data_IF_736530548474
#
_entry.id   IF_736530548474
#
_cell.length_a   1.000
_cell.length_b   1.000
_cell.length_c   1.000
_cell.angle_alpha   90.00
_cell.angle_beta   90.00
_cell.angle_gamma   90.00
#
_symmetry.space_group_name_H-M   'P 1'
#
loop_
_entity.id
_entity.type
_entity.pdbx_description
1 polymer ?
#
# COMPACT_ATOMS: atom_id res chain seq x y z
N UNK A 1 -25.95 -11.07 15.54
CA UNK A 1 -24.50 -10.21 16.00
C UNK A 1 -25.17 -8.79 15.55
N UNK A 2 -25.04 -7.93 16.47
CA UNK A 2 -25.35 -6.36 16.20
C UNK A 2 -24.47 -6.02 15.30
N UNK A 3 -24.79 -5.04 14.61
CA UNK A 3 -23.37 -4.15 13.85
C UNK A 3 -22.13 -4.10 14.29
N UNK A 4 -22.70 -3.25 15.73
CA UNK A 4 -21.49 -2.88 16.59
C UNK A 4 -20.81 -3.95 16.95
N UNK A 5 -21.24 -5.02 17.48
CA UNK A 5 -20.28 -6.09 17.92
C UNK A 5 -19.12 -6.61 16.28
N UNK A 6 -20.34 -6.89 15.55
CA UNK A 6 -19.40 -6.96 14.20
C UNK A 6 -18.48 -6.69 13.81
N UNK A 7 -18.23 -5.16 14.05
CA UNK A 7 -17.46 -4.06 13.54
C UNK A 7 -16.19 -4.23 14.92
N UNK A 8 -16.35 -4.73 16.28
CA UNK A 8 -15.55 -4.80 17.19
C UNK A 8 -14.65 -6.23 17.08
N UNK A 9 -15.40 -7.11 16.72
CA UNK A 9 -14.62 -8.13 15.93
C UNK A 9 -13.25 -8.32 15.23
N UNK A 10 -14.37 -7.42 13.81
CA UNK A 10 -13.48 -7.63 12.90
C UNK A 10 -12.06 -6.17 12.66
N UNK A 11 -12.23 -5.27 13.99
CA UNK A 11 -10.98 -4.47 14.13
C UNK A 11 -9.93 -5.43 14.88
N UNK A 12 -10.23 -5.95 15.99
CA UNK A 12 -9.75 -6.75 17.27
C UNK A 12 -8.91 -7.46 15.72
N UNK A 13 -9.29 -8.54 15.25
CA UNK A 13 -8.74 -9.17 14.17
C UNK A 13 -8.03 -8.91 13.33
N UNK A 14 -8.36 -7.41 12.70
CA UNK A 14 -7.34 -6.88 11.79
C UNK A 14 -6.17 -6.41 13.06
N UNK A 15 -6.49 -6.02 13.73
CA UNK A 15 -5.17 -5.53 15.10
C UNK A 15 -4.20 -6.50 15.55
N UNK A 16 -5.09 -7.46 15.63
CA UNK A 16 -3.97 -8.83 15.85
C UNK A 16 -3.21 -9.31 14.73
N UNK A 17 -3.70 -9.49 13.83
CA UNK A 17 -2.88 -9.54 12.71
C UNK A 17 -1.97 -8.95 12.30
N UNK A 18 -1.95 -7.44 12.30
CA UNK A 18 -0.87 -6.94 11.73
C UNK A 18 0.32 -6.37 13.38
N UNK A 19 -0.28 -7.23 14.55
CA UNK A 19 0.40 -7.05 15.78
C UNK A 19 1.24 -8.79 15.72
N UNK A 20 0.76 -9.34 14.86
CA UNK A 20 1.75 -10.42 14.34
C UNK A 20 2.47 -10.22 13.36
N UNK A 21 2.15 -9.84 12.20
CA UNK A 21 2.71 -9.32 11.10
C UNK A 21 4.33 -8.84 11.73
N UNK A 22 4.09 -7.97 12.70
CA UNK A 22 4.84 -6.87 13.55
C UNK A 22 5.91 -7.83 14.17
N UNK A 23 5.18 -8.49 15.01
CA UNK A 23 6.36 -9.65 16.14
C UNK A 23 7.34 -10.14 15.00
N UNK A 24 6.76 -11.20 14.02
CA UNK A 24 7.29 -12.28 13.33
C UNK A 24 8.30 -11.59 12.27
N UNK A 25 7.76 -10.25 11.69
CA UNK A 25 8.89 -9.94 10.91
C UNK A 25 9.66 -8.78 10.90
N UNK A 26 9.80 -8.03 12.34
CA UNK A 26 10.74 -6.88 12.73
C UNK A 26 11.82 -7.21 13.63
N UNK A 27 12.39 -8.61 13.03
CA UNK A 27 13.19 -9.13 13.91
C UNK A 27 14.38 -8.06 14.85
N UNK A 28 15.36 -7.09 14.29
CA UNK A 28 16.19 -6.65 15.56
C UNK A 28 15.69 -5.35 15.44
N UNK A 29 14.59 -5.01 14.64
CA UNK A 29 14.05 -3.42 14.66
C UNK A 29 13.15 -3.55 15.80
N UNK A 30 13.68 -2.35 16.25
CA UNK A 30 12.15 -1.72 17.21
C UNK A 30 10.97 -1.52 16.50
N UNK A 31 10.29 -1.81 17.80
CA UNK A 31 8.73 -2.10 17.27
C UNK A 31 8.38 -0.75 16.50
N UNK A 32 8.54 0.46 17.11
CA UNK A 32 8.34 1.74 16.53
C UNK A 32 8.52 2.00 15.15
N UNK A 33 9.86 1.57 14.65
CA UNK A 33 10.99 1.52 13.24
C UNK A 33 9.89 1.07 12.52
N UNK A 34 9.61 -0.26 12.53
CA UNK A 34 9.02 -1.79 12.07
C UNK A 34 7.30 -1.36 11.55
N UNK A 35 7.12 -0.33 12.71
CA UNK A 35 5.65 0.36 12.69
C UNK A 35 5.71 1.57 11.00
N UNK A 36 6.66 2.12 10.54
CA UNK A 36 6.31 2.89 10.06
C UNK A 36 6.62 2.34 8.08
N UNK A 37 7.46 0.96 8.38
CA UNK A 37 7.05 0.32 6.93
C UNK A 37 5.67 -0.40 6.63
N UNK A 38 5.01 -0.99 7.99
CA UNK A 38 3.69 -1.23 7.60
C UNK A 38 2.85 -0.12 7.62
N UNK A 39 2.82 1.00 8.26
CA UNK A 39 1.91 2.19 7.95
C UNK A 39 2.11 2.31 6.52
N UNK A 40 3.59 2.63 5.83
CA UNK A 40 3.44 3.25 4.70
C UNK A 40 3.56 2.25 3.37
N UNK A 41 3.63 0.68 3.77
CA UNK A 41 2.77 -0.21 2.78
C UNK A 41 1.30 -0.21 2.71
N UNK A 42 0.47 -0.53 3.88
CA UNK A 42 -1.11 -0.33 3.57
C UNK A 42 -1.37 0.76 3.19
N UNK A 43 -0.89 2.23 3.31
CA UNK A 43 -1.16 3.00 2.70
C UNK A 43 -1.19 3.25 1.02
N UNK A 44 0.64 2.66 0.64
CA UNK A 44 0.32 2.46 -0.47
C UNK A 44 -0.40 1.24 -1.32
N UNK A 45 -0.70 0.65 -0.68
CA UNK A 45 -1.39 -0.78 -0.68
C UNK A 45 -3.18 0.12 -0.88
N UNK A 46 -3.56 0.50 -0.29
CA UNK A 46 -4.69 1.26 -0.38
C UNK A 46 -4.97 2.10 -1.36
N UNK A 47 -3.64 3.37 -1.81
CA UNK A 47 -3.37 4.17 -2.72
C UNK A 47 -3.89 3.25 -4.18
N UNK A 48 -3.13 2.38 -4.38
CA UNK A 48 -3.34 1.34 -5.94
C UNK A 48 -4.83 0.80 -5.70
N UNK A 49 -5.25 0.01 -4.26
CA UNK A 49 -6.90 -1.01 -4.66
C UNK A 49 -7.59 0.40 -5.14
N UNK A 50 -7.55 1.95 -4.90
CA UNK A 50 -8.07 3.00 -5.40
C UNK A 50 -8.05 3.58 -7.03
N UNK A 51 -6.58 2.83 -6.70
CA UNK A 51 -6.65 3.31 -8.57
C UNK A 51 -7.76 2.31 -9.47
N UNK A 52 -7.09 1.07 -9.07
CA UNK A 52 -7.39 -0.16 -9.59
C UNK A 52 -9.03 0.05 -9.99
N UNK A 53 -9.90 0.46 -8.74
CA UNK A 53 -11.06 0.87 -8.61
C UNK A 53 -11.69 2.02 -9.77
N UNK A 54 -11.04 2.85 -9.42
CA UNK A 54 -11.64 3.91 -10.54
C UNK A 54 -10.92 4.00 -12.20
N UNK A 55 -9.98 2.67 -12.22
CA UNK A 55 -10.06 2.45 -13.43
C UNK A 55 -10.83 1.60 -14.34
N UNK A 56 -11.04 0.31 -13.53
CA UNK A 56 -12.07 -0.50 -13.39
C UNK A 56 -13.52 0.53 -14.32
N UNK A 57 -13.78 1.13 -13.74
CA UNK A 57 -14.75 2.68 -13.71
C UNK A 57 -14.93 3.28 -14.79
N UNK A 58 -13.80 3.76 -14.86
CA UNK A 58 -13.05 4.42 -16.43
C UNK A 58 -12.93 3.51 -17.91
N UNK A 59 -12.80 2.17 -17.19
CA UNK A 59 -12.84 1.23 -18.89
C UNK A 59 -14.18 0.91 -18.71
N UNK A 60 -15.15 1.06 -18.08
CA UNK A 60 -16.65 0.49 -17.92
C UNK A 60 -17.04 0.02 -19.28
N UNK A 61 -17.30 -1.04 -19.57
CA UNK A 61 -17.54 -1.05 -21.31
C UNK A 61 -16.40 -1.34 -22.35
N UNK A 62 -15.46 -0.83 -22.20
CA UNK A 62 -14.16 -1.14 -22.81
C UNK A 62 -13.63 -3.10 -22.72
N UNK A 63 -13.40 -3.25 -23.97
CA UNK A 63 -12.77 -4.60 -23.63
C UNK A 63 -11.20 -4.79 -23.63
N UNK A 64 -10.99 -3.63 -22.72
CA UNK A 64 -9.75 -3.94 -22.71
C UNK A 64 -8.96 -4.25 -20.68
N UNK A 65 -7.61 -4.24 -20.43
CA UNK A 65 -7.05 -4.17 -19.28
C UNK A 65 -6.36 -3.05 -18.68
N UNK A 66 -6.00 -2.73 -18.14
CA UNK A 66 -5.58 -1.21 -17.47
C UNK A 66 -4.11 -1.53 -18.03
N UNK A 67 -3.20 -2.49 -18.14
CA UNK A 67 -2.01 -2.64 -18.49
C UNK A 67 -1.97 -2.50 -20.28
N UNK A 68 -3.54 -3.25 -21.15
CA UNK A 68 -3.61 -2.58 -22.69
C UNK A 68 -3.75 -1.12 -22.37
N UNK A 69 -4.58 -0.59 -21.92
CA UNK A 69 -5.49 0.56 -21.91
C UNK A 69 -3.84 1.51 -22.01
N UNK A 70 -2.81 1.76 -20.92
CA UNK A 70 -1.80 2.23 -20.56
C UNK A 70 -0.67 2.41 -21.48
N UNK A 71 -0.74 0.94 -22.63
CA UNK A 71 0.42 1.13 -23.98
C UNK A 71 0.19 1.72 -25.17
N UNK A 72 -1.28 1.87 -25.05
CA UNK A 72 -2.06 3.35 -25.66
C UNK A 72 -1.96 4.55 -25.65
N UNK A 73 -1.51 5.63 -26.15
CA UNK A 73 -1.02 6.93 -26.03
C UNK A 73 -2.38 7.33 -25.39
N UNK A 74 -3.31 7.31 -26.60
CA UNK A 74 -4.77 7.96 -26.35
C UNK A 74 -5.23 7.45 -25.16
N UNK A 75 -5.80 6.66 -24.66
CA UNK A 75 -6.04 5.58 -23.47
C UNK A 75 -5.07 6.22 -22.53
N UNK A 76 -3.93 6.40 -22.39
CA UNK A 76 -3.03 6.42 -21.26
C UNK A 76 -3.24 8.48 -21.22
N UNK A 77 -3.19 8.80 -21.67
CA UNK A 77 -3.21 10.18 -21.48
C UNK A 77 -4.68 10.98 -20.62
N UNK A 78 -5.73 10.26 -21.23
CA UNK A 78 -7.17 10.07 -20.75
C UNK A 78 -7.33 9.68 -19.36
N UNK A 79 -6.60 8.16 -19.34
CA UNK A 79 -6.79 8.12 -17.89
C UNK A 79 -5.46 8.44 -17.03
N UNK A 80 -4.54 9.31 -16.91
CA UNK A 80 -3.40 9.78 -16.19
C UNK A 80 -4.50 11.23 -15.78
N UNK A 81 -5.37 12.33 -16.93
CA UNK A 81 -5.88 13.17 -16.51
C UNK A 81 -7.39 13.05 -15.35
N UNK A 82 -7.77 11.89 -15.78
CA UNK A 82 -8.82 11.41 -15.31
C UNK A 82 -8.10 11.06 -13.54
N UNK A 83 -7.51 10.29 -13.78
CA UNK A 83 -6.87 9.84 -12.48
C UNK A 83 -6.23 10.93 -11.27
N UNK A 84 -5.78 11.96 -11.84
CA UNK A 84 -5.23 13.28 -11.45
C UNK A 84 -6.54 14.11 -10.64
N UNK A 85 -7.57 14.26 -11.62
CA UNK A 85 -9.05 14.89 -11.04
C UNK A 85 -9.88 13.97 -10.31
N UNK A 86 -9.21 12.73 -10.61
CA UNK A 86 -11.04 12.23 -9.23
C UNK A 86 -10.14 11.68 -8.10
N UNK A 87 -8.72 11.59 -7.92
CA UNK A 87 -8.11 10.92 -6.90
C UNK A 87 -6.40 11.78 -6.32
N UNK A 88 -5.89 12.19 -7.54
CA UNK A 88 -5.24 12.85 -6.74
C UNK A 88 -3.74 12.72 -7.25
N UNK A 89 -3.46 11.42 -8.01
CA UNK A 89 -2.25 10.64 -7.84
C UNK A 89 -2.39 9.98 -9.33
N UNK A 90 -1.38 9.24 -9.87
CA UNK A 90 -1.10 8.57 -10.79
C UNK A 90 -0.74 6.65 -10.19
N UNK A 91 -1.15 5.80 -10.22
CA UNK A 91 -0.23 4.86 -10.25
C UNK A 91 -0.32 3.95 -11.24
N UNK A 92 1.02 3.19 -11.81
CA UNK A 92 0.87 2.55 -13.42
C UNK A 92 0.61 1.16 -13.37
N UNK A 93 0.27 0.90 -14.00
CA UNK A 93 -0.28 -0.67 -14.01
C UNK A 93 0.81 -1.62 -13.52
N UNK A 94 1.88 -1.36 -13.48
CA UNK A 94 3.44 -1.87 -13.20
C UNK A 94 3.79 -2.19 -11.88
N UNK A 95 3.15 -0.76 -11.51
CA UNK A 95 3.46 -0.25 -10.27
C UNK A 95 2.23 -0.85 -8.78
N UNK A 96 0.76 -1.01 -9.71
CA UNK A 96 -0.21 -1.16 -8.59
C UNK A 96 0.63 -2.56 -7.77
N UNK A 97 0.09 -2.31 -6.27
CA UNK A 97 0.40 -3.49 -5.26
C UNK A 97 0.17 -4.99 -5.99
N UNK A 98 -1.05 -5.22 -6.14
CA UNK A 98 -1.33 -6.54 -7.16
C UNK A 98 -0.45 -6.84 -7.69
N UNK A 99 0.30 -6.25 -8.72
CA UNK A 99 0.94 -6.15 -9.90
C UNK A 99 2.57 -6.49 -9.10
N UNK A 100 2.76 -5.89 -8.04
CA UNK A 100 3.93 -5.96 -7.22
C UNK A 100 3.84 -7.38 -6.41
N UNK A 101 2.48 -7.88 -5.93
CA UNK A 101 2.42 -9.09 -5.48
C UNK A 101 2.90 -10.29 -6.53
N UNK A 102 2.33 -10.11 -7.49
CA UNK A 102 2.41 -10.87 -8.66
C UNK A 102 4.08 -11.08 -9.13
N UNK A 103 4.70 -10.20 -9.02
CA UNK A 103 6.56 -10.16 -9.13
C UNK A 103 7.02 -10.38 -7.95
N UNK A 104 6.68 -10.45 -7.01
CA UNK A 104 6.65 -11.52 -5.46
C UNK A 104 6.54 -12.89 -5.55
N UNK A 105 5.48 -13.16 -5.83
CA UNK A 105 5.10 -14.71 -6.14
C UNK A 105 6.25 -15.17 -7.19
N UNK A 106 6.16 -14.39 -8.28
CA UNK A 106 7.30 -15.16 -9.84
C UNK A 106 8.74 -14.96 -9.22
N UNK A 107 8.96 -14.39 -7.83
CA UNK A 107 10.36 -14.24 -7.95
C UNK A 107 10.96 -13.52 -8.52
N UNK A 108 10.53 -12.38 -8.94
CA UNK A 108 11.16 -11.35 -10.01
C UNK A 108 11.64 -10.15 -9.21
N UNK A 109 10.34 -9.75 -8.32
CA UNK A 109 10.27 -8.02 -7.28
C UNK A 109 11.79 -8.22 -6.75
N UNK A 110 12.26 -6.86 -6.98
CA UNK A 110 13.54 -6.24 -5.94
C UNK A 110 12.67 -5.14 -5.18
N UNK A 111 13.34 -4.93 -4.18
CA UNK A 111 12.56 -3.84 -3.14
C UNK A 111 13.23 -2.26 -4.35
N UNK A 112 13.88 -2.37 -5.31
CA UNK A 112 13.90 -0.72 -6.01
C UNK A 112 12.43 -0.91 -6.58
N UNK A 113 11.92 -2.17 -6.93
CA UNK A 113 10.67 -1.95 -7.85
C UNK A 113 9.76 -1.18 -6.71
N UNK A 114 10.07 -1.38 -5.38
CA UNK A 114 9.10 -0.60 -4.70
C UNK A 114 9.10 0.68 -4.71
N UNK A 115 10.81 0.70 -4.38
CA UNK A 115 11.25 2.49 -4.60
C UNK A 115 10.84 3.22 -5.65
N UNK A 116 10.40 2.78 -6.64
CA UNK A 116 10.04 3.71 -7.83
C UNK A 116 8.66 3.62 -7.96
N UNK A 117 7.96 2.59 -7.57
CA UNK A 117 6.72 3.02 -7.72
C UNK A 117 6.55 4.47 -6.00
N UNK A 118 7.09 3.47 -5.54
CA UNK A 118 6.67 5.00 -4.50
C UNK A 118 7.04 6.31 -4.64
N UNK A 119 8.34 6.62 -5.57
CA UNK A 119 8.87 7.83 -6.16
C UNK A 119 7.91 8.37 -7.19
N UNK A 120 7.29 7.67 -8.05
CA UNK A 120 6.41 7.54 -8.91
C UNK A 120 5.06 8.52 -8.42
N UNK A 121 4.96 8.08 -7.89
CA UNK A 121 3.47 8.27 -6.80
C UNK A 121 3.48 10.03 -6.48
N UNK A 122 4.60 10.11 -5.55
CA UNK A 122 5.06 11.83 -5.54
C UNK A 122 5.22 12.87 -6.73
N UNK A 123 6.06 11.92 -7.37
CA UNK A 123 6.31 12.86 -8.95
C UNK A 123 5.07 13.07 -9.69
N UNK A 124 4.22 12.58 -9.61
CA UNK A 124 2.47 12.32 -10.33
C UNK A 124 1.85 13.41 -9.81
N UNK A 125 1.89 14.16 -8.89
CA UNK A 125 1.28 14.93 -7.98
C UNK A 125 1.97 16.33 -8.33
N UNK A 126 3.23 16.33 -8.61
CA UNK A 126 4.12 17.34 -8.28
C UNK A 126 3.09 18.80 -9.74
N UNK A 127 3.20 19.83 -9.67
CA UNK A 127 1.70 20.77 -10.31
C UNK A 127 0.54 20.80 -9.79
N UNK A 128 -0.10 19.71 -9.28
CA UNK A 128 -1.58 19.57 -8.93
C UNK A 128 -2.04 19.84 -7.62
N UNK A 129 -3.16 20.08 -7.02
CA UNK A 129 -3.78 20.65 -5.93
C UNK A 129 -3.44 19.58 -4.91
N UNK A 130 -3.42 17.83 -5.28
CA UNK A 130 -2.87 16.84 -4.15
C UNK A 130 -1.32 17.28 -4.16
N UNK A 131 -0.45 18.14 -4.32
CA UNK A 131 1.33 18.24 -4.12
C UNK A 131 1.07 18.18 -2.65
N UNK A 132 1.26 19.00 -2.00
CA UNK A 132 0.88 18.95 -1.00
C UNK A 132 1.07 17.91 0.33
N UNK A 133 0.05 17.29 -0.08
CA UNK A 133 -0.42 15.94 0.54
C UNK A 133 0.38 14.89 0.28
N UNK A 134 0.96 14.83 -0.54
CA UNK A 134 1.87 13.39 -1.06
C UNK A 134 3.31 13.67 -1.05
N UNK A 135 3.65 15.05 -0.87
CA UNK A 135 5.19 15.41 -0.36
C UNK A 135 5.25 14.51 1.04
N UNK A 136 6.41 14.19 1.00
CA UNK A 136 7.39 13.41 2.26
C UNK A 136 6.75 12.53 3.06
N UNK A 137 5.43 12.34 1.70
CA UNK A 137 4.42 11.05 2.85
C UNK A 137 5.20 9.65 3.19
N UNK A 138 6.14 8.95 2.29
CA UNK A 138 6.90 8.14 2.81
C UNK A 138 8.03 7.84 3.36
N UNK A 139 8.56 9.13 3.45
CA UNK A 139 10.03 9.62 4.00
C UNK A 139 10.16 8.29 5.50
N UNK A 140 9.15 7.92 6.43
CA UNK A 140 9.25 7.64 7.25
C UNK A 140 9.84 6.02 6.85
N UNK A 141 9.55 5.77 5.25
CA UNK A 141 10.05 4.16 5.35
C UNK A 141 11.12 4.31 4.63
N UNK A 142 12.01 4.19 5.36
CA UNK A 142 13.73 4.30 4.50
C UNK A 142 13.76 2.16 4.36
N UNK A 143 13.03 2.15 3.15
CA UNK A 143 13.61 1.40 1.96
C UNK A 143 15.50 0.84 1.91
N UNK A 144 16.26 1.53 2.02
CA UNK A 144 17.89 1.22 2.32
C UNK A 144 18.37 0.73 3.63
N UNK A 145 17.78 1.08 4.59
CA UNK A 145 18.19 0.86 6.07
C UNK A 145 18.37 -0.50 6.32
N UNK A 146 19.98 -0.39 7.12
CA UNK A 146 20.76 -1.50 7.27
C UNK A 146 19.73 -2.43 8.27
N UNK A 147 18.67 -1.84 8.90
CA UNK A 147 18.21 -2.19 10.11
C UNK A 147 17.15 -3.45 9.20
N UNK A 148 16.90 -3.10 8.05
CA UNK A 148 15.64 -3.95 7.27
C UNK A 148 16.31 -5.40 6.57
N UNK A 149 17.77 -5.20 6.23
CA UNK A 149 18.48 -6.28 5.92
C UNK A 149 19.84 -5.52 5.35
N UNK A 150 20.97 -5.99 5.79
CA UNK A 150 22.84 -5.57 5.35
C UNK A 150 22.44 -5.66 4.58
N UNK A 151 21.61 -6.79 2.85
CA UNK A 151 21.77 -6.62 1.37
C UNK A 151 20.40 -5.84 0.89
N UNK A 152 20.67 -6.05 -0.53
CA UNK A 152 19.49 -5.68 -1.21
C UNK A 152 18.72 -7.39 -0.94
N UNK A 153 19.03 -8.33 -1.64
CA UNK A 153 18.25 -9.43 -1.29
C UNK A 153 17.70 -9.85 -0.03
N UNK A 154 18.54 -9.58 0.99
CA UNK A 154 17.62 -9.54 2.53
C UNK A 154 16.73 -8.69 3.02
N UNK A 155 16.80 -7.43 2.02
CA UNK A 155 15.64 -6.18 2.14
C UNK A 155 14.58 -6.80 1.76
N UNK A 156 15.07 -6.90 0.06
CA UNK A 156 13.99 -7.49 -0.61
C UNK A 156 12.81 -8.91 -0.26
N UNK A 157 13.43 -9.51 0.58
CA UNK A 157 13.04 -10.58 0.98
C UNK A 157 12.00 -10.29 2.26
N UNK A 158 12.39 -9.30 2.93
CA UNK A 158 11.96 -9.11 4.46
C UNK A 158 10.86 -8.26 3.79
N UNK A 159 10.53 -7.26 2.62
CA UNK A 159 9.65 -6.12 2.12
C UNK A 159 8.52 -7.48 1.76
N UNK A 160 8.88 -8.08 0.75
CA UNK A 160 8.15 -9.23 -0.07
C UNK A 160 7.07 -10.21 0.83
N UNK A 161 7.92 -10.10 2.25
CA UNK A 161 7.09 -10.92 3.45
C UNK A 161 6.23 -10.37 4.13
N UNK A 162 6.20 -8.92 4.26
CA UNK A 162 5.36 -8.16 4.98
C UNK A 162 4.54 -7.23 3.75
N UNK A 163 4.81 -7.36 2.36
CA UNK A 163 3.51 -6.73 1.37
C UNK A 163 2.93 -8.80 1.18
N UNK A 164 2.98 -9.56 1.05
CA UNK A 164 3.05 -10.61 1.03
C UNK A 164 1.71 -11.25 2.17
N UNK A 165 2.05 -10.97 3.72
CA UNK A 165 1.25 -11.16 4.80
C UNK A 165 -0.16 -10.32 4.93
N UNK A 166 0.48 -8.43 4.42
CA UNK A 166 -0.18 -7.46 4.11
C UNK A 166 -1.74 -7.87 3.17
N UNK A 167 -0.94 -7.99 1.95
CA UNK A 167 -1.92 -9.01 0.56
C UNK A 167 -3.63 -9.82 1.86
N UNK A 168 -3.01 -10.54 2.29
CA UNK A 168 -3.92 -11.80 2.71
C UNK A 168 -4.73 -10.86 3.92
N UNK A 169 -4.82 -9.40 4.60
CA UNK A 169 -5.77 -8.86 4.95
C UNK A 169 -7.10 -8.72 4.22
N UNK A 170 -7.78 -8.66 4.45
CA UNK A 170 -9.36 -8.14 3.43
C UNK A 170 -9.72 -6.61 3.39
N UNK A 171 -8.94 -5.56 3.51
CA UNK A 171 -9.12 -4.33 3.09
C UNK A 171 -9.93 -3.72 2.35
N UNK A 172 -10.68 -4.87 1.15
CA UNK A 172 -11.28 -4.76 0.19
C UNK A 172 -12.80 -5.77 0.39
N UNK A 173 -13.23 -5.76 0.80
CA UNK A 173 -14.33 -6.60 0.67
C UNK A 173 -15.86 -5.79 1.79
N UNK A 174 -16.94 -6.36 0.34
CA UNK A 174 -18.55 -6.04 0.84
C UNK A 174 -18.98 -5.67 2.31
N UNK A 175 -17.98 -7.11 3.01
CA UNK A 175 -19.19 -7.25 4.16
C UNK A 175 -18.15 -6.90 5.28
N UNK A 176 -17.20 -5.89 4.99
CA UNK A 176 -15.98 -5.04 6.16
C UNK A 176 -17.01 -3.73 6.49
N UNK A 177 -17.37 -3.70 7.43
CA UNK A 177 -18.43 -2.30 8.43
C UNK A 177 -17.37 -1.21 8.88
N UNK A 178 -16.19 -1.74 9.19
CA UNK A 178 -15.05 -0.77 9.58
C UNK A 178 -14.16 -0.08 8.75
N UNK A 179 -14.06 1.11 8.72
CA UNK A 179 -12.81 1.75 8.34
C UNK A 179 -11.53 1.30 8.16
N UNK A 180 -11.09 -0.06 7.77
CA UNK A 180 -9.99 -0.84 8.07
C UNK A 180 -8.48 0.68 8.25
N UNK A 181 -8.58 1.30 7.39
CA UNK A 181 -7.23 2.00 7.45
C UNK A 181 -7.38 2.81 8.10
N UNK A 182 -8.24 3.85 8.65
CA UNK A 182 -8.34 4.77 9.53
C UNK A 182 -8.19 2.91 10.87
N UNK A 183 -8.53 2.12 11.30
CA UNK A 183 -8.32 1.34 12.38
C UNK A 183 -6.97 1.27 12.08
N UNK A 184 -6.54 0.31 11.45
CA UNK A 184 -5.29 0.09 11.38
C UNK A 184 -4.65 1.41 11.86
N UNK A 185 -4.10 2.38 10.93
CA UNK A 185 -3.67 3.46 11.71
C UNK A 185 -3.64 3.98 12.69
N UNK A 186 -4.63 4.15 13.33
CA UNK A 186 -5.44 4.14 14.72
C UNK A 186 -4.50 3.49 15.81
N UNK A 187 -4.49 2.17 15.29
CA UNK A 187 -4.06 1.11 16.06
C UNK A 187 -2.30 1.17 16.06
N UNK A 188 -1.71 1.11 15.08
CA UNK A 188 0.03 1.38 15.07
C UNK A 188 0.16 2.74 15.45
N UNK A 189 -0.54 3.75 15.63
CA UNK A 189 -0.48 4.88 16.07
C UNK A 189 -0.09 4.81 17.60
N UNK A 190 -1.40 3.79 18.19
CA UNK A 190 -1.70 4.15 20.02
C UNK A 190 -0.93 2.72 20.50
N UNK A 191 -0.72 1.86 19.54
CA UNK A 191 0.36 0.33 20.15
C UNK A 191 1.59 0.84 20.39
N UNK A 192 1.56 1.43 19.63
CA UNK A 192 3.42 1.63 19.54
C UNK A 192 4.17 2.97 20.06
N UNK A 193 2.93 4.04 20.66
CA UNK A 193 3.21 4.69 21.50
C UNK A 193 3.35 4.60 23.07
N UNK A 194 2.64 3.21 22.94
CA UNK A 194 2.63 2.48 24.13
C UNK A 194 3.89 1.39 24.61
N UNK A 195 4.19 1.23 23.48
CA UNK A 195 5.78 -0.15 23.93
C UNK A 195 7.08 1.37 23.51
N UNK A 196 6.67 2.44 23.40
CA UNK A 196 8.02 3.55 23.31
C UNK A 196 8.74 4.15 24.67
N UNK A 197 7.62 3.47 25.76
CA UNK A 197 7.91 4.27 27.33
C UNK A 197 8.73 3.30 28.17
#
# INVERSE_FOLDING_TARGET
MSITEKQRQQQAELQKKLWSIANDLRGNMDASEFRNYILGLIFYRFLSEKTEVQVDVLLEGENMTYEQAWQNEDYKAALEAELLERIGYVIEPQDLFSTLIKKIENQTFEIEDLHKAISKIETSTRGQESEDDFDHLFDDMDLNSSRLGNTNAARTKLISKVMMNLSTLPFVHSDIEIDMLGDAYEYLIGQFAATAG
#
